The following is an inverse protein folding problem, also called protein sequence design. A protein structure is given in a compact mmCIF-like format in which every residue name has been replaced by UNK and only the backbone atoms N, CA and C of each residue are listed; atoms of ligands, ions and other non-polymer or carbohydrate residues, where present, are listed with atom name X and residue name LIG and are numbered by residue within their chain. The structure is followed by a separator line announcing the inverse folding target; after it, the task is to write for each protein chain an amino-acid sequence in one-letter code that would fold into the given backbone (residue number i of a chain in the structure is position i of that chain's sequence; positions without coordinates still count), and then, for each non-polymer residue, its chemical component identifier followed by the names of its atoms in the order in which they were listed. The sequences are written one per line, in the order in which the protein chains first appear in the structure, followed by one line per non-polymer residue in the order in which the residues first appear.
data_IF_206151817714
#
_entry.id   IF_206151817714
#
_cell.length_a   1.000
_cell.length_b   1.000
_cell.length_c   1.000
_cell.angle_alpha   90.00
_cell.angle_beta   90.00
_cell.angle_gamma   90.00
#
_symmetry.space_group_name_H-M   'P 1'
#
loop_
_entity.id
_entity.type
_entity.pdbx_description
1 polymer ?
#
# COMPACT_ATOMS: atom_id res chain seq x y z
N UNK A 1 13.95 -2.42 -4.53
CA UNK A 1 13.47 -3.30 -3.79
C UNK A 1 12.48 -3.60 -3.29
N UNK A 2 11.73 -2.08 -2.68
CA UNK A 2 10.60 -2.33 -1.72
C UNK A 2 9.29 -2.76 -2.36
N UNK A 3 8.88 -3.46 -3.63
CA UNK A 3 7.62 -4.32 -4.40
C UNK A 3 7.86 -5.45 -3.99
N UNK A 4 9.66 -6.06 -4.34
CA UNK A 4 9.42 -7.49 -4.24
C UNK A 4 9.68 -8.02 -2.95
N UNK A 5 10.31 -6.79 -1.92
CA UNK A 5 9.78 -7.80 -0.25
C UNK A 5 7.97 -7.16 0.47
N UNK A 6 7.70 -6.29 -0.54
CA UNK A 6 5.95 -6.79 -0.58
C UNK A 6 5.49 -7.61 -0.69
N UNK A 7 5.84 -7.77 -2.06
CA UNK A 7 5.08 -9.38 -2.87
C UNK A 7 5.57 -10.45 -2.15
N UNK A 8 6.67 -10.37 -1.41
CA UNK A 8 6.85 -11.72 -0.30
C UNK A 8 6.33 -11.37 0.70
N UNK A 9 6.06 -10.68 1.46
CA UNK A 9 5.48 -10.53 2.50
C UNK A 9 3.53 -11.08 2.66
N UNK A 10 3.28 -10.78 1.27
CA UNK A 10 1.85 -10.80 0.75
C UNK A 10 1.79 -12.77 0.68
N UNK A 11 3.06 -13.11 -0.31
CA UNK A 11 3.05 -14.60 -0.47
C UNK A 11 3.14 -15.59 0.64
N UNK A 12 4.08 -15.05 1.81
CA UNK A 12 4.05 -15.88 2.89
C UNK A 12 3.01 -16.14 3.82
N UNK A 13 2.15 -14.31 4.03
CA UNK A 13 1.28 -14.20 4.71
C UNK A 13 -0.08 -15.32 4.06
N UNK A 14 -0.56 -15.73 2.94
CA UNK A 14 -1.20 -16.20 1.98
C UNK A 14 -1.00 -17.59 1.95
N UNK A 15 0.67 -17.86 2.05
CA UNK A 15 0.71 -19.61 2.41
C UNK A 15 0.15 -20.05 3.64
N UNK A 16 0.81 -19.32 4.77
CA UNK A 16 0.07 -19.59 6.13
C UNK A 16 -1.75 -19.26 5.88
N UNK A 17 -2.24 -18.94 5.74
CA UNK A 17 -3.65 -19.21 5.59
C UNK A 17 -4.24 -20.51 4.94
N UNK A 18 -3.94 -20.31 4.05
CA UNK A 18 -4.02 -21.99 2.71
C UNK A 18 -3.59 -23.04 3.37
N UNK A 19 -2.31 -23.08 4.15
CA UNK A 19 -2.14 -24.09 5.40
C UNK A 19 -3.13 -24.16 6.41
N UNK A 20 -3.45 -23.17 6.80
CA UNK A 20 -4.20 -22.96 8.43
C UNK A 20 -6.09 -23.62 7.40
N UNK A 21 -5.85 -23.21 6.79
CA UNK A 21 -7.51 -23.80 6.08
C UNK A 21 -7.38 -25.30 5.54
N UNK A 22 -6.58 -25.87 4.97
CA UNK A 22 -6.53 -27.04 4.49
C UNK A 22 -6.11 -27.77 5.65
N UNK A 23 -5.24 -27.91 7.01
CA UNK A 23 -4.47 -29.25 7.81
C UNK A 23 -4.83 -28.71 9.48
N UNK A 24 -5.59 -27.51 9.41
CA UNK A 24 -6.19 -27.57 10.94
C UNK A 24 -4.40 -26.62 11.67
N UNK A 25 -4.51 -25.73 12.38
CA UNK A 25 -3.68 -25.10 13.52
C UNK A 25 -2.06 -25.79 13.70
N UNK A 26 -2.29 -27.33 14.12
CA UNK A 26 -0.77 -27.90 14.20
C UNK A 26 -0.08 -28.56 12.88
N UNK A 27 -0.66 -28.58 11.75
CA UNK A 27 0.15 -28.41 10.61
C UNK A 27 0.62 -27.55 9.91
N UNK A 28 0.14 -26.51 10.45
CA UNK A 28 0.68 -25.37 10.04
C UNK A 28 2.16 -24.80 10.25
N UNK A 29 2.41 -25.01 11.32
CA UNK A 29 3.61 -24.83 11.96
C UNK A 29 4.86 -25.80 11.14
N UNK A 30 4.45 -26.73 10.77
CA UNK A 30 5.25 -28.09 9.98
C UNK A 30 5.16 -27.88 8.46
N UNK A 31 4.51 -27.06 7.79
CA UNK A 31 4.22 -26.26 6.51
C UNK A 31 5.30 -25.30 6.54
N UNK A 32 6.47 -25.33 6.37
CA UNK A 32 7.21 -23.82 5.68
C UNK A 32 6.94 -23.33 4.09
N UNK A 33 6.92 -22.43 4.12
CA UNK A 33 6.70 -21.91 2.76
C UNK A 33 8.38 -22.42 2.25
N UNK A 34 8.52 -22.46 0.75
CA UNK A 34 9.57 -23.08 -0.16
C UNK A 34 11.06 -21.67 -0.09
N UNK A 35 10.49 -20.67 0.74
CA UNK A 35 11.35 -19.34 0.41
C UNK A 35 11.70 -19.54 1.85
N UNK A 36 11.38 -20.08 3.13
CA UNK A 36 11.82 -19.57 4.74
C UNK A 36 12.22 -20.49 5.04
N UNK A 37 13.37 -20.33 5.67
CA UNK A 37 13.79 -21.46 7.07
C UNK A 37 13.01 -22.13 7.83
N UNK A 38 12.51 -23.32 8.45
CA UNK A 38 12.26 -23.75 9.25
C UNK A 38 12.06 -22.82 10.48
N UNK A 39 13.38 -21.91 11.21
CA UNK A 39 13.29 -21.15 12.46
C UNK A 39 12.80 -19.76 11.91
N UNK A 40 13.19 -19.37 11.21
CA UNK A 40 11.66 -17.96 10.35
C UNK A 40 10.87 -17.53 9.95
N UNK A 41 10.42 -19.42 9.68
CA UNK A 41 8.91 -19.62 9.89
C UNK A 41 7.78 -19.71 11.08
N UNK A 42 8.76 -20.59 11.63
CA UNK A 42 8.21 -20.84 13.30
C UNK A 42 7.88 -18.79 13.89
N UNK A 43 8.84 -18.14 13.74
CA UNK A 43 8.29 -16.86 13.84
C UNK A 43 7.76 -16.13 13.69
N UNK A 44 7.64 -16.49 12.08
CA UNK A 44 6.17 -16.02 11.70
C UNK A 44 4.99 -16.17 11.45
N UNK A 45 5.00 -17.74 11.72
CA UNK A 45 3.84 -18.79 12.52
C UNK A 45 3.36 -18.05 13.75
N UNK A 46 4.15 -17.99 14.97
CA UNK A 46 3.94 -16.84 16.00
C UNK A 46 3.03 -15.74 15.90
N UNK A 47 4.13 -14.63 15.24
CA UNK A 47 3.63 -13.39 14.73
C UNK A 47 1.60 -14.01 13.62
N UNK A 48 1.97 -14.73 12.97
CA UNK A 48 0.84 -14.59 12.42
C UNK A 48 -0.93 -15.46 13.58
N UNK A 49 -0.44 -15.80 14.22
CA UNK A 49 -1.27 -16.60 15.16
C UNK A 49 -1.62 -15.20 16.48
N UNK A 50 -0.90 -13.93 16.25
CA UNK A 50 -0.90 -12.72 17.57
C UNK A 50 -2.16 -12.22 17.36
N UNK A 51 -3.07 -12.26 18.49
CA UNK A 51 -4.57 -11.86 18.15
C UNK A 51 -4.06 -9.94 18.25
N UNK A 52 -3.64 -9.13 18.41
CA UNK A 52 -2.91 -8.63 18.33
C UNK A 52 -2.59 -7.50 16.71
N UNK A 53 -1.29 -8.24 16.54
CA UNK A 53 -1.33 -8.61 15.08
C UNK A 53 -2.09 -8.81 13.91
N UNK A 54 -3.06 -9.76 14.33
CA UNK A 54 -4.80 -9.85 13.69
C UNK A 54 -5.22 -8.59 13.81
N UNK A 55 -5.29 -8.02 14.92
CA UNK A 55 -6.40 -6.68 15.01
C UNK A 55 -5.62 -5.39 14.58
N UNK A 56 -4.49 -5.43 14.26
CA UNK A 56 -3.76 -4.25 14.09
C UNK A 56 -4.06 -4.96 12.35
N UNK A 57 -3.65 -5.65 11.78
CA UNK A 57 -3.91 -5.97 10.02
C UNK A 57 -5.78 -5.82 10.00
N UNK A 58 -6.40 -6.06 10.43
CA UNK A 58 -8.45 -5.72 10.49
C UNK A 58 -8.03 -4.31 10.08
N UNK A 59 -7.69 -3.91 11.74
CA UNK A 59 -7.65 -1.92 11.39
C UNK A 59 -7.22 -1.18 10.12
N UNK A 60 -6.30 -1.90 9.80
CA UNK A 60 -5.77 -1.56 8.49
C UNK A 60 -6.22 -1.53 7.37
N UNK A 61 -6.56 -2.80 7.24
CA UNK A 61 -7.73 -3.37 6.17
C UNK A 61 -8.88 -2.28 5.76
N UNK A 62 -9.50 -2.14 7.18
CA UNK A 62 -10.35 -1.71 6.98
C UNK A 62 -10.27 0.70 6.73
N UNK A 63 -9.55 1.00 7.53
CA UNK A 63 -9.00 1.97 7.43
C UNK A 63 -8.54 1.94 5.57
N UNK A 64 -7.90 1.31 4.87
CA UNK A 64 -7.70 1.40 3.72
C UNK A 64 -9.26 1.38 2.73
N UNK A 65 -9.88 0.65 2.93
CA UNK A 65 -11.28 0.27 2.26
C UNK A 65 -12.03 1.39 2.37
N UNK A 66 -11.64 2.55 3.46
CA UNK A 66 -12.25 3.40 3.97
C UNK A 66 -11.48 4.94 2.88
N UNK A 67 -10.44 4.47 2.27
CA UNK A 67 -10.05 5.67 1.60
C UNK A 67 -10.34 6.04 0.69
N UNK A 68 -11.35 7.51 -0.17
CA UNK A 68 -12.06 7.71 -0.71
C UNK A 68 -10.99 8.48 -1.64
N UNK A 69 -9.63 8.97 -1.72
CA UNK A 69 -8.87 8.98 -2.46
C UNK A 69 -7.05 8.66 -2.39
N UNK A 70 -6.67 7.80 -3.57
CA UNK A 70 -5.06 7.61 -3.51
C UNK A 70 -4.11 8.51 -4.58
N UNK A 71 -3.43 8.05 -3.42
CA UNK A 71 -1.84 9.07 -4.06
C UNK A 71 -1.34 8.43 -5.06
N UNK A 72 -1.14 8.67 -6.28
CA UNK A 72 -0.68 7.35 -7.57
C UNK A 72 1.19 8.09 -7.31
N UNK A 73 1.02 9.49 -6.63
CA UNK A 73 2.71 10.49 -7.06
C UNK A 73 4.23 9.29 -6.38
N UNK A 74 4.03 8.06 -6.27
CA UNK A 74 4.52 7.20 -5.34
C UNK A 74 5.27 8.01 -4.28
N UNK A 75 6.73 7.92 -4.14
CA UNK A 75 7.31 8.16 -3.42
C UNK A 75 8.15 9.73 -3.41
N UNK A 76 7.73 10.33 -4.66
CA UNK A 76 8.19 11.49 -4.64
C UNK A 76 7.21 12.60 -3.82
N UNK A 77 8.30 13.81 -3.13
CA UNK A 77 7.37 14.44 -2.16
C UNK A 77 6.91 15.66 -2.85
N UNK A 78 5.76 16.44 -2.03
CA UNK A 78 4.69 17.41 -3.12
C UNK A 78 5.63 17.83 -3.39
N UNK A 79 7.01 18.53 -2.58
CA UNK A 79 7.97 19.76 -3.01
C UNK A 79 9.02 19.20 -4.44
N UNK A 80 9.27 18.28 -4.10
CA UNK A 80 9.86 17.41 -5.85
C UNK A 80 9.10 17.93 -6.81
N UNK A 81 7.28 17.45 -6.84
CA UNK A 81 6.48 17.75 -7.83
C UNK A 81 6.08 19.18 -7.95
N UNK A 82 6.42 20.08 -7.43
CA UNK A 82 6.01 21.57 -7.46
C UNK A 82 7.71 22.02 -8.36
N UNK A 83 8.42 21.30 -7.46
CA UNK A 83 9.87 21.67 -8.44
C UNK A 83 9.85 21.22 -10.09
N UNK A 84 9.35 20.12 -10.35
CA UNK A 84 8.94 19.53 -11.30
C UNK A 84 8.23 19.69 -12.42
N UNK A 85 7.42 20.50 -11.72
CA UNK A 85 5.88 21.41 -12.62
C UNK A 85 6.27 22.91 -12.43
N UNK A 86 7.33 23.44 -11.87
CA UNK A 86 7.58 24.74 -11.90
C UNK A 86 7.65 25.47 -13.39
N UNK A 87 7.39 26.93 -13.74
CA UNK A 87 7.39 27.64 -14.64
C UNK A 87 9.12 27.67 -15.10
N UNK A 88 9.16 26.97 -16.20
CA UNK A 88 10.73 26.94 -16.46
C UNK A 88 11.68 28.48 -17.07
N UNK A 89 10.46 29.45 -17.21
CA UNK A 89 10.97 30.88 -17.53
C UNK A 89 11.22 31.57 -16.34
N UNK A 90 10.33 31.57 -15.57
CA UNK A 90 10.13 32.47 -14.01
C UNK A 90 10.62 31.63 -12.70
N UNK A 91 10.68 30.17 -13.18
CA UNK A 91 11.26 29.38 -11.92
C UNK A 91 10.36 29.39 -10.51
N UNK A 92 8.55 29.94 -10.85
CA UNK A 92 7.76 29.80 -10.11
C UNK A 92 7.24 28.28 -9.78
N UNK A 93 7.17 28.24 -8.52
CA UNK A 93 6.76 26.60 -8.02
C UNK A 93 5.29 26.83 -8.30
N UNK A 94 4.37 25.64 -9.07
CA UNK A 94 2.67 25.52 -9.35
C UNK A 94 2.17 25.07 -7.62
N UNK A 95 1.28 25.61 -8.00
CA UNK A 95 0.38 25.52 -6.51
C UNK A 95 -0.15 24.20 -6.37
N UNK A 96 -0.80 23.80 -5.27
CA UNK A 96 -1.54 22.68 -4.36
C UNK A 96 -2.26 22.01 -5.98
N UNK A 97 -3.00 23.10 -6.24
CA UNK A 97 -4.46 22.68 -7.21
C UNK A 97 -3.76 22.50 -8.54
N UNK A 98 -2.55 22.44 -8.88
CA UNK A 98 -1.98 21.90 -10.27
C UNK A 98 -0.94 21.00 -9.88
N UNK A 99 -0.52 20.55 -8.81
CA UNK A 99 0.28 19.17 -8.54
C UNK A 99 -0.98 18.12 -8.36
N UNK A 100 -2.30 18.58 -7.18
CA UNK A 100 -3.08 17.40 -7.56
C UNK A 100 -3.69 16.69 -8.94
N UNK A 101 -3.88 16.69 -9.50
CA UNK A 101 -4.35 15.91 -11.05
C UNK A 101 -2.85 15.25 -10.92
N UNK A 102 -1.54 15.81 -10.69
CA UNK A 102 -0.23 14.97 -11.27
C UNK A 102 -0.31 13.53 -10.42
N UNK A 103 -0.54 13.56 -9.02
CA UNK A 103 -0.20 13.08 -7.93
C UNK A 103 -1.03 12.10 -7.80
N UNK A 104 -2.70 12.45 -8.43
CA UNK A 104 -4.12 11.54 -7.85
C UNK A 104 -4.76 10.89 -9.20
N UNK A 105 -3.92 11.53 -10.73
CA UNK A 105 -4.20 10.71 -12.12
C UNK A 105 -3.62 9.62 -12.25
N UNK A 106 -3.94 8.77 -12.97
CA UNK A 106 -3.29 7.53 -13.87
C UNK A 106 -2.48 8.13 -15.16
N UNK A 107 -1.14 7.14 -15.51
CA UNK A 107 -0.45 8.24 -16.47
C UNK A 107 -1.47 8.31 -18.08
N UNK A 108 -2.61 7.83 -17.88
CA UNK A 108 -3.17 8.81 -19.12
C UNK A 108 -4.84 9.61 -19.07
N UNK A 109 -4.64 10.53 -17.73
CA UNK A 109 -5.73 11.59 -17.39
C UNK A 109 -6.96 10.99 -16.89
N UNK A 110 -7.03 9.83 -16.97
CA UNK A 110 -8.09 9.13 -15.58
C UNK A 110 -7.71 9.34 -14.38
N UNK A 111 -8.98 9.95 -13.79
CA UNK A 111 -9.06 10.03 -12.99
C UNK A 111 -8.69 8.93 -12.11
N UNK A 112 -8.57 8.01 -10.98
CA UNK A 112 -8.34 6.66 -10.58
C UNK A 112 -9.68 6.59 -9.87
N UNK A 113 -10.45 7.54 -9.22
CA UNK A 113 -11.83 7.56 -8.42
C UNK A 113 -12.79 8.14 -8.82
N UNK A 114 -14.15 7.31 -9.32
CA UNK A 114 -15.05 8.22 -9.17
C UNK A 114 -15.76 9.39 -8.34
N UNK A 115 -15.07 9.83 -8.04
CA UNK A 115 -15.24 10.98 -7.30
C UNK A 115 -15.12 12.60 -7.93
N UNK A 116 -16.62 12.27 -7.97
CA UNK A 116 -17.28 13.36 -8.58
C UNK A 116 -16.23 15.14 -8.18
N UNK A 117 -16.02 16.03 -8.80
CA UNK A 117 -15.41 17.01 -8.89
C UNK A 117 -15.88 17.79 -7.90
N UNK A 118 -15.32 17.77 -6.69
CA UNK A 118 -15.80 18.41 -5.65
C UNK A 118 -14.64 19.41 -5.20
N UNK A 119 -13.42 19.78 -6.16
CA UNK A 119 -12.62 21.07 -5.92
C UNK A 119 -12.87 22.01 -6.89
N UNK A 120 -14.26 22.22 -7.04
CA UNK A 120 -14.58 24.14 -7.99
C UNK A 120 -14.23 24.69 -6.78
N UNK A 121 -13.50 25.38 -6.14
CA UNK A 121 -13.24 26.89 -5.81
C UNK A 121 -14.23 26.97 -4.52
N UNK A 122 -12.81 26.91 -3.17
CA UNK A 122 -13.43 27.74 -2.10
C UNK A 122 -12.24 29.03 -2.60
N UNK A 123 -13.71 29.94 -3.04
CA UNK A 123 -13.33 31.25 -2.89
C UNK A 123 -13.11 32.04 -1.78
#
# INVERSE_FOLDING_TARGET
MGRLLRGFKYELHTHWKEVLQAYRATAACETPHRSVSHLDWDLLYTRYEDLAYQAYCDKASQSRSRLTMMHYGGSKSFAQYQYELRDIKTGQLSGRIDVYPRTHHRTMGEWVFETRERHVSIK
#
